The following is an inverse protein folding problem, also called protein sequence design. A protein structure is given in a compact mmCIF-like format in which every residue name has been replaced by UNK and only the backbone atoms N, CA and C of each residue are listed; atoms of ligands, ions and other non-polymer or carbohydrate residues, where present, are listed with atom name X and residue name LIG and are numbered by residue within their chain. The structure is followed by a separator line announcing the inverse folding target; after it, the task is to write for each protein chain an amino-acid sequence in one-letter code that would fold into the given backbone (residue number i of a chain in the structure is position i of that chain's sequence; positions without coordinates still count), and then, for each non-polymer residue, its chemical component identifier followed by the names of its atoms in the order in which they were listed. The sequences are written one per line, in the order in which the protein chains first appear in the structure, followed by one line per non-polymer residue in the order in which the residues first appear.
data_IF_897921366910
#
_entry.id   IF_897921366910
#
_cell.length_a   1.000
_cell.length_b   1.000
_cell.length_c   1.000
_cell.angle_alpha   90.00
_cell.angle_beta   90.00
_cell.angle_gamma   90.00
#
_symmetry.space_group_name_H-M   'P 1'
#
loop_
_entity.id
_entity.type
_entity.pdbx_description
1 polymer ?
#
# COMPACT_ATOMS: atom_id res chain seq x y z
N UNK A 1 -5.69 -9.37 0.53
CA UNK A 1 -6.11 -8.07 0.07
C UNK A 1 -7.87 -7.92 0.16
N UNK A 2 -8.41 -9.24 0.58
CA UNK A 2 -9.82 -9.17 0.50
C UNK A 2 -10.07 -9.02 1.95
N UNK A 3 -9.40 -9.66 2.75
CA UNK A 3 -9.23 -9.51 4.05
C UNK A 3 -9.24 -8.00 5.06
N UNK A 4 -8.58 -7.53 4.32
CA UNK A 4 -7.52 -6.11 4.32
C UNK A 4 -9.45 -4.78 4.30
N UNK A 5 -9.53 -5.03 2.61
CA UNK A 5 -11.20 -4.84 2.37
C UNK A 5 -12.26 -4.98 3.83
N UNK A 6 -12.23 -5.97 3.74
CA UNK A 6 -13.75 -6.38 4.33
C UNK A 6 -13.36 -6.00 5.90
N UNK A 7 -11.74 -5.80 6.43
CA UNK A 7 -11.95 -5.12 7.99
C UNK A 7 -12.16 -3.86 7.85
N UNK A 8 -11.90 -3.21 7.30
CA UNK A 8 -11.82 -1.59 6.93
C UNK A 8 -13.83 -1.08 6.45
N UNK A 9 -13.78 -1.96 5.43
CA UNK A 9 -15.57 -1.68 4.81
C UNK A 9 -16.40 -1.37 6.18
N UNK A 10 -16.30 -2.29 7.09
CA UNK A 10 -17.39 -2.48 8.54
C UNK A 10 -17.12 -0.99 8.93
N UNK A 11 -16.22 -0.11 8.86
CA UNK A 11 -15.80 1.00 9.99
C UNK A 11 -15.33 2.13 8.88
N UNK A 12 -15.90 2.33 7.39
CA UNK A 12 -16.08 3.28 6.71
C UNK A 12 -14.91 4.14 6.87
N UNK A 13 -13.85 3.66 6.52
CA UNK A 13 -12.38 3.89 6.17
C UNK A 13 -11.95 3.62 4.96
N UNK A 14 -12.73 3.10 4.17
CA UNK A 14 -12.06 2.06 2.83
C UNK A 14 -13.53 2.36 1.82
N UNK A 15 -13.83 3.19 1.07
CA UNK A 15 -14.64 3.02 -0.07
C UNK A 15 -14.49 2.09 -1.28
N UNK A 16 -15.23 0.89 -1.62
CA UNK A 16 -15.25 0.35 -2.78
C UNK A 16 -15.96 0.38 -3.35
N UNK A 17 -15.65 0.53 -5.14
CA UNK A 17 -16.10 1.06 -6.37
C UNK A 17 -16.92 -0.26 -6.48
N UNK A 18 -18.16 -0.60 -7.63
CA UNK A 18 -18.88 -1.75 -7.89
C UNK A 18 -17.73 -2.63 -8.84
N UNK A 19 -16.55 -2.52 -8.91
CA UNK A 19 -15.75 -3.16 -9.60
C UNK A 19 -14.98 -3.65 -8.91
N UNK A 20 -14.70 -3.36 -7.38
CA UNK A 20 -14.05 -4.07 -6.86
C UNK A 20 -12.61 -2.72 -5.85
N UNK A 21 -12.35 -1.93 -6.76
CA UNK A 21 -11.00 -1.14 -6.70
C UNK A 21 -11.41 -0.28 -5.25
N UNK A 22 -10.41 0.30 -4.66
CA UNK A 22 -10.88 1.34 -3.84
C UNK A 22 -9.45 2.18 -3.44
N UNK A 23 -10.23 3.28 -3.12
CA UNK A 23 -9.41 4.70 -2.73
C UNK A 23 -9.42 5.32 -1.60
N UNK A 24 -8.40 5.36 -0.79
CA UNK A 24 -8.50 5.90 0.82
C UNK A 24 -7.44 6.83 1.05
N UNK A 25 -7.26 7.57 1.88
CA UNK A 25 -6.31 8.64 2.30
C UNK A 25 -5.69 7.24 3.78
N UNK A 26 -4.46 6.57 3.69
CA UNK A 26 -3.88 5.60 4.16
C UNK A 26 -2.32 7.10 4.88
N UNK A 27 -1.72 6.29 6.26
CA UNK A 27 -0.77 6.68 6.39
C UNK A 27 0.26 5.41 5.94
N UNK A 28 1.16 5.93 5.53
CA UNK A 28 1.98 4.86 4.77
C UNK A 28 3.23 4.81 5.93
N UNK A 29 4.58 3.68 6.09
CA UNK A 29 5.41 3.44 6.90
C UNK A 29 6.33 2.78 5.67
N UNK A 30 7.21 3.67 4.95
CA UNK A 30 8.05 2.68 4.28
C UNK A 30 9.42 2.65 4.68
N UNK A 31 10.38 1.59 4.81
CA UNK A 31 11.35 1.45 5.06
C UNK A 31 12.29 0.56 4.19
N UNK A 32 12.88 1.05 3.97
CA UNK A 32 14.59 0.03 3.34
C UNK A 32 16.11 0.48 3.48
N UNK A 33 16.81 -0.03 2.98
CA UNK A 33 18.42 0.64 3.59
C UNK A 33 18.24 1.93 2.75
N UNK A 34 17.88 2.43 2.19
CA UNK A 34 18.04 3.84 1.85
C UNK A 34 17.13 4.84 2.39
N UNK A 35 16.08 4.53 3.34
CA UNK A 35 15.60 5.58 4.59
C UNK A 35 14.79 4.58 5.25
N UNK A 36 13.74 5.58 6.11
CA UNK A 36 12.76 5.42 6.67
C UNK A 36 11.64 6.06 6.15
N UNK A 37 10.73 6.55 5.95
CA UNK A 37 9.48 7.65 5.81
C UNK A 37 8.57 6.94 6.15
N UNK A 38 7.34 8.56 7.22
CA UNK A 38 6.36 7.68 7.51
C UNK A 38 5.60 9.16 6.47
N UNK A 39 4.67 9.05 5.87
CA UNK A 39 3.83 9.98 5.32
C UNK A 39 2.20 9.74 5.32
N UNK A 40 1.95 10.58 4.90
CA UNK A 40 0.09 9.94 4.74
C UNK A 40 -0.44 10.31 3.10
N UNK A 41 -0.79 9.46 2.24
CA UNK A 41 -0.81 10.04 0.86
C UNK A 41 -2.23 9.37 0.64
N UNK A 42 -2.83 9.40 -0.51
CA UNK A 42 -3.93 8.52 -1.40
C UNK A 42 -3.26 6.71 -1.42
N UNK A 43 -3.60 6.12 -1.43
CA UNK A 43 -3.56 4.39 -1.63
C UNK A 43 -5.00 4.39 -2.36
N UNK A 44 -4.00 3.66 -3.45
CA UNK A 44 -5.44 2.93 -4.74
C UNK A 44 -5.30 1.65 -4.74
N UNK A 45 -5.86 0.58 -4.09
CA UNK A 45 -6.13 -0.80 -4.86
C UNK A 45 -6.74 -1.23 -5.86
N UNK A 46 -6.35 -2.04 -7.05
CA UNK A 46 -6.90 -2.51 -8.02
C UNK A 46 -7.01 -3.61 -8.30
N UNK A 47 -8.72 -3.91 -7.60
CA UNK A 47 -9.33 -5.60 -8.14
C UNK A 47 -9.45 -5.80 -9.29
N UNK A 48 -9.96 -5.63 -10.27
CA UNK A 48 -10.33 -5.69 -11.81
C UNK A 48 -8.82 -5.99 -12.44
N UNK A 49 -9.16 -6.42 -13.48
CA UNK A 49 -8.72 -6.65 -15.12
C UNK A 49 -7.39 -7.13 -14.85
N UNK A 50 -6.39 -6.79 -15.70
CA UNK A 50 -5.16 -7.31 -15.92
C UNK A 50 -3.78 -6.87 -14.66
N UNK A 51 -4.52 -5.89 -14.36
CA UNK A 51 -3.87 -4.74 -12.70
C UNK A 51 -4.14 -5.63 -11.32
N UNK A 52 -5.15 -6.29 -11.39
CA UNK A 52 -5.76 -7.04 -10.08
C UNK A 52 -4.57 -7.18 -9.16
N UNK A 53 -5.17 -6.99 -7.58
CA UNK A 53 -3.79 -7.34 -6.98
C UNK A 53 -3.01 -5.91 -7.10
N UNK A 54 -2.84 -4.95 -8.01
CA UNK A 54 -1.84 -3.54 -8.03
C UNK A 54 -2.23 -2.59 -6.40
N UNK A 55 -1.58 -2.48 -6.28
CA UNK A 55 -1.52 -1.17 -4.64
C UNK A 55 -0.70 0.10 -5.75
N UNK A 56 -1.18 1.51 -5.46
CA UNK A 56 -0.66 2.83 -6.07
C UNK A 56 -0.83 3.73 -4.52
N UNK A 57 0.86 4.27 -4.51
CA UNK A 57 1.14 5.48 -3.36
C UNK A 57 0.72 6.56 -4.52
N UNK A 58 -0.19 7.77 -3.85
CA UNK A 58 -0.30 9.26 -4.41
C UNK A 58 1.38 9.65 -4.10
N UNK A 59 2.04 10.65 -4.63
CA UNK A 59 3.28 11.25 -4.72
C UNK A 59 3.04 12.30 -3.72
N UNK A 60 4.03 12.68 -2.67
CA UNK A 60 4.06 13.90 -1.68
C UNK A 60 5.16 14.25 -1.74
N UNK A 61 5.72 15.41 -1.08
CA UNK A 61 6.83 15.61 -0.69
C UNK A 61 8.00 14.45 -0.08
N UNK A 62 7.63 13.69 0.36
CA UNK A 62 8.69 12.76 1.14
C UNK A 62 8.57 11.26 0.87
N UNK A 63 7.08 10.81 -0.13
CA UNK A 63 7.49 10.06 -0.85
C UNK A 63 7.38 10.41 -2.17
N UNK A 64 8.33 10.34 -3.44
CA UNK A 64 9.00 10.41 -4.61
C UNK A 64 8.98 9.05 -5.15
N UNK A 65 8.51 9.07 -6.50
CA UNK A 65 9.09 8.06 -7.45
C UNK A 65 10.08 7.81 -7.76
N UNK A 66 11.35 9.27 -7.60
CA UNK A 66 12.56 9.36 -7.64
C UNK A 66 13.07 8.02 -6.29
N UNK A 67 12.58 8.03 -5.18
CA UNK A 67 13.47 7.51 -4.26
C UNK A 67 12.94 6.45 -3.67
N UNK A 68 11.44 6.28 -3.91
CA UNK A 68 10.91 5.19 -3.29
C UNK A 68 9.86 4.03 -4.55
N UNK A 69 9.57 3.19 -4.38
CA UNK A 69 8.25 2.11 -5.19
C UNK A 69 7.00 2.89 -4.93
N UNK A 70 6.12 3.29 -6.01
CA UNK A 70 4.84 3.88 -5.40
C UNK A 70 3.71 3.51 -6.16
N UNK A 71 4.08 1.85 -6.94
CA UNK A 71 3.53 1.14 -7.69
C UNK A 71 4.03 -0.12 -7.52
N UNK A 72 3.03 -1.32 -6.87
CA UNK A 72 3.38 -2.56 -6.41
C UNK A 72 2.22 -3.61 -7.24
N UNK A 73 3.12 -4.95 -7.57
CA UNK A 73 2.64 -6.10 -7.84
C UNK A 73 2.77 -7.51 -7.22
N UNK A 74 1.84 -7.87 -7.31
CA UNK A 74 1.95 -8.89 -6.59
C UNK A 74 2.94 -9.97 -6.86
N UNK A 75 3.37 -9.94 -8.47
CA UNK A 75 4.44 -10.66 -9.49
C UNK A 75 5.40 -10.06 -8.53
N UNK A 76 5.62 -8.99 -8.13
CA UNK A 76 7.14 -8.79 -7.25
C UNK A 76 7.22 -8.51 -5.98
N UNK A 77 6.48 -8.32 -5.58
CA UNK A 77 5.89 -8.42 -3.62
C UNK A 77 5.38 -9.01 -3.18
N UNK A 78 5.45 -9.37 -1.95
CA UNK A 78 4.27 -9.81 -1.21
C UNK A 78 3.55 -8.95 -0.33
N UNK A 79 2.04 -9.25 0.01
CA UNK A 79 1.27 -8.35 0.73
C UNK A 79 0.79 -9.58 1.91
N UNK A 80 0.91 -8.84 3.15
CA UNK A 80 0.65 -9.71 4.20
C UNK A 80 -0.37 -8.74 5.47
N UNK A 81 -1.50 -9.11 5.46
CA UNK A 81 -2.70 -8.39 6.18
C UNK A 81 -2.71 -8.88 7.56
N UNK A 82 -2.22 -7.58 8.24
CA UNK A 82 -2.07 -7.80 10.36
C UNK A 82 -3.23 -7.61 11.19
N UNK A 83 -4.49 -8.10 11.17
CA UNK A 83 -5.71 -7.79 11.63
C UNK A 83 -5.63 -7.12 12.78
N UNK A 84 -4.77 -8.08 13.69
CA UNK A 84 -4.28 -7.21 15.20
C UNK A 84 -4.21 -5.65 15.04
N UNK A 85 -3.61 -4.75 14.10
CA UNK A 85 -3.26 -3.43 13.69
C UNK A 85 -4.15 -2.80 12.35
N UNK A 86 -4.98 -3.92 11.83
CA UNK A 86 -5.23 -3.46 10.83
C UNK A 86 -4.56 -2.81 9.28
N UNK A 87 -2.70 -3.34 9.56
CA UNK A 87 -1.79 -3.04 8.34
C UNK A 87 -2.15 -3.80 7.61
N UNK A 88 -1.59 -3.17 6.21
CA UNK A 88 -1.20 -3.96 5.27
C UNK A 88 0.16 -3.75 4.90
N UNK A 89 0.56 -4.96 4.96
CA UNK A 89 2.27 -5.11 5.18
C UNK A 89 2.59 -5.66 3.27
N UNK A 90 3.42 -4.57 2.71
CA UNK A 90 3.95 -5.19 1.47
C UNK A 90 5.04 -4.91 1.83
N UNK A 91 6.06 -6.46 1.05
CA UNK A 91 7.45 -6.69 1.35
C UNK A 91 7.75 -6.76 -0.21
N UNK A 92 9.30 -6.58 -0.57
CA UNK A 92 9.99 -6.94 -1.95
C UNK A 92 11.34 -6.21 -1.41
N UNK A 93 12.12 -6.60 -2.63
CA UNK A 93 13.59 -6.56 -2.39
C UNK A 93 13.81 -5.92 -4.00
N UNK A 94 14.90 -4.72 -4.44
CA UNK A 94 14.67 -4.01 -5.34
C UNK A 94 16.73 -3.47 -5.49
N UNK A 95 17.42 -3.13 -6.44
CA UNK A 95 18.51 -2.59 -6.30
C UNK A 95 18.35 -0.95 -6.00
N UNK A 96 17.19 -0.40 -6.25
CA UNK A 96 16.90 0.60 -6.14
C UNK A 96 16.38 1.34 -4.85
N UNK A 97 16.45 0.49 -4.25
CA UNK A 97 15.74 0.29 -2.92
C UNK A 97 17.05 -0.02 -1.81
N UNK A 98 18.36 -0.49 -2.38
CA UNK A 98 19.52 -1.15 -1.74
C UNK A 98 19.54 -2.22 -0.66
N UNK A 99 18.37 -3.13 -1.20
CA UNK A 99 17.87 -4.43 -0.84
C UNK A 99 16.41 -4.62 -0.91
N UNK A 100 16.22 -5.57 0.20
CA UNK A 100 15.12 -5.71 0.78
C UNK A 100 14.07 -3.98 1.85
N UNK A 101 12.93 -3.67 1.54
CA UNK A 101 11.78 -2.99 2.03
C UNK A 101 11.02 -3.53 2.52
N UNK A 102 9.79 -2.82 2.94
CA UNK A 102 8.80 -2.79 3.72
C UNK A 102 7.73 -1.95 3.69
N UNK A 103 6.06 -1.77 3.35
CA UNK A 103 5.70 -0.76 3.38
C UNK A 103 4.76 -1.22 3.75
N UNK A 104 4.33 -0.27 5.13
CA UNK A 104 3.18 -1.18 6.00
C UNK A 104 2.17 0.47 5.27
N UNK A 105 1.23 0.58 5.83
CA UNK A 105 -0.66 1.37 4.73
C UNK A 105 -1.50 0.66 6.08
N UNK A 106 -1.96 1.73 6.54
CA UNK A 106 -2.86 1.47 7.89
C UNK A 106 -3.85 2.93 7.07
N UNK A 107 -5.26 2.53 6.66
CA UNK A 107 -6.31 3.61 6.31
C UNK A 107 -6.18 4.79 7.60
N UNK A 108 -6.25 6.24 6.85
CA UNK A 108 -6.20 7.53 7.95
C UNK A 108 -7.79 7.63 7.93
N UNK A 109 -8.21 7.29 9.58
CA UNK A 109 -9.58 7.83 10.31
C UNK A 109 -9.65 9.19 10.98
#
# INVERSE_FOLDING_TARGET
MKDFVDFWSDRDSVNVDPYGNCEFHGQVSYTSNCGTVVDTTTVRFIRNGYDDGKIRLGETGSLTAGNFHLDFSPDFQTYEFRASDGALIVCGKSPKMGGAYSVTVVPAV
#
